data_IF_404503532940
#
_entry.id   IF_404503532940
#
_cell.length_a   1.000
_cell.length_b   1.000
_cell.length_c   1.000
_cell.angle_alpha   90.00
_cell.angle_beta   90.00
_cell.angle_gamma   90.00
#
_symmetry.space_group_name_H-M   'P 1'
#
loop_
_entity.id
_entity.type
_entity.pdbx_description
1 polymer ?
#
# COMPACT_ATOMS: atom_id res chain seq x y z
N UNK A 1 0.45 15.18 4.56
CA UNK A 1 -0.31 15.06 3.22
C UNK A 1 0.47 13.25 3.01
N UNK A 2 -0.34 12.32 2.89
CA UNK A 2 -0.05 11.00 3.04
C UNK A 2 -0.43 10.40 1.22
N UNK A 3 0.62 9.83 1.09
CA UNK A 3 0.66 9.54 -0.69
C UNK A 3 -0.51 8.30 -0.58
N UNK A 4 -1.04 7.95 -1.51
CA UNK A 4 -1.83 6.77 -1.53
C UNK A 4 -0.68 5.53 -2.35
N UNK A 5 -0.74 4.57 -1.78
CA UNK A 5 -0.07 3.32 -2.03
C UNK A 5 -0.70 2.16 -3.20
N UNK A 6 -0.32 2.16 -4.24
CA UNK A 6 -1.17 1.45 -5.49
C UNK A 6 -0.28 0.02 -5.86
N UNK A 7 -0.63 -1.05 -6.59
CA UNK A 7 -0.16 -2.09 -6.65
C UNK A 7 1.11 -1.54 -7.87
N UNK A 8 2.49 -2.38 -7.41
CA UNK A 8 3.46 -2.24 -7.99
C UNK A 8 4.62 -1.20 -7.22
N UNK A 9 3.89 -0.40 -6.10
CA UNK A 9 5.01 0.42 -5.27
C UNK A 9 5.37 -0.43 -4.76
N UNK A 10 6.63 0.04 -3.92
CA UNK A 10 7.54 -0.43 -3.28
C UNK A 10 7.84 -0.47 -1.51
N UNK A 11 7.45 -2.06 -1.77
CA UNK A 11 7.70 -2.19 0.00
C UNK A 11 9.17 -2.63 0.58
N UNK A 12 9.67 -1.95 1.52
CA UNK A 12 10.70 -2.24 2.42
C UNK A 12 10.55 -3.01 2.72
N UNK A 13 10.84 -4.64 3.28
CA UNK A 13 10.60 -5.97 3.95
C UNK A 13 12.20 -5.88 4.61
N UNK A 14 12.10 -5.66 6.17
CA UNK A 14 13.52 -6.56 7.10
C UNK A 14 14.55 -7.17 6.85
N UNK A 15 13.09 -8.57 6.19
CA UNK A 15 13.67 -9.73 5.89
C UNK A 15 14.53 -10.34 4.00
N UNK A 16 13.57 -9.59 3.63
CA UNK A 16 13.80 -9.87 2.07
C UNK A 16 14.31 -8.78 0.81
N UNK A 17 14.37 -7.36 1.83
CA UNK A 17 14.37 -6.02 0.89
C UNK A 17 13.55 -5.61 0.13
N UNK A 18 13.45 -4.73 -0.44
CA UNK A 18 12.95 -3.93 -1.45
C UNK A 18 12.30 -4.56 -2.49
N UNK A 19 10.65 -5.04 -2.40
CA UNK A 19 10.08 -5.98 -3.29
C UNK A 19 8.33 -4.82 -3.26
N UNK A 20 8.02 -5.21 -4.12
CA UNK A 20 6.82 -4.14 -4.45
C UNK A 20 4.80 -4.99 -3.90
N UNK A 21 4.10 -4.42 -3.43
CA UNK A 21 2.87 -4.36 -3.50
C UNK A 21 2.23 -5.37 -4.91
N UNK A 22 1.51 -6.40 -5.25
CA UNK A 22 0.97 -7.32 -5.54
C UNK A 22 -0.70 -7.62 -5.79
N UNK A 23 -1.20 -7.05 -4.83
CA UNK A 23 -2.40 -7.51 -4.33
C UNK A 23 -3.23 -5.55 -4.47
N UNK A 24 -4.72 -5.58 -5.07
CA UNK A 24 -4.96 -4.11 -4.37
C UNK A 24 -6.56 -3.88 -4.68
N UNK A 25 -7.49 -3.36 -4.68
CA UNK A 25 -8.64 -3.25 -4.80
C UNK A 25 -9.24 -2.93 -6.39
N UNK A 26 -10.82 -2.59 -6.46
CA UNK A 26 -11.35 -2.20 -7.39
C UNK A 26 -10.88 -1.03 -7.93
N UNK A 27 -10.40 0.15 -6.68
CA UNK A 27 -10.18 1.22 -7.16
C UNK A 27 -9.15 1.63 -7.55
N UNK A 28 -8.72 2.81 -9.05
CA UNK A 28 -7.66 2.95 -9.73
C UNK A 28 -7.14 4.72 -9.21
N UNK A 29 -5.83 4.80 -9.33
CA UNK A 29 -5.16 5.81 -9.27
C UNK A 29 -4.22 5.54 -10.07
N UNK A 30 -4.07 6.85 -10.93
CA UNK A 30 -3.05 6.74 -11.90
C UNK A 30 -2.83 5.29 -12.95
N UNK A 31 -3.87 4.63 -13.36
CA UNK A 31 -4.11 3.48 -14.21
C UNK A 31 -3.49 2.31 -13.27
N UNK A 32 -3.62 2.26 -12.26
CA UNK A 32 -2.84 1.14 -11.07
C UNK A 32 -3.77 1.05 -10.02
N UNK A 33 -3.97 0.05 -9.66
CA UNK A 33 -5.06 -0.60 -8.16
C UNK A 33 -4.71 0.35 -7.55
N UNK A 34 -5.66 0.44 -6.51
CA UNK A 34 -5.33 1.17 -5.18
C UNK A 34 -4.61 -0.16 -3.95
N UNK A 35 -3.75 -0.22 -3.30
CA UNK A 35 -3.61 -0.68 -2.27
C UNK A 35 -4.22 -0.64 -0.86
N UNK A 36 -4.38 -1.54 -0.35
CA UNK A 36 -5.54 -1.36 0.87
C UNK A 36 -4.78 -2.31 2.12
N UNK A 37 -5.59 -1.90 3.22
CA UNK A 37 -5.35 -2.74 4.40
C UNK A 37 -5.85 -4.69 3.84
N UNK A 38 -4.89 -5.53 4.33
CA UNK A 38 -5.00 -6.70 4.08
C UNK A 38 -4.64 -6.99 2.50
N UNK A 39 -4.09 -6.32 1.69
CA UNK A 39 -3.40 -6.40 0.58
C UNK A 39 -1.85 -7.11 0.68
N UNK A 40 -1.53 -8.42 -0.04
CA UNK A 40 -0.17 -8.39 -0.26
C UNK A 40 1.18 -7.81 -0.98
N UNK A 41 2.04 -8.18 -0.47
CA UNK A 41 3.23 -7.55 -1.05
C UNK A 41 4.01 -8.88 -1.52
N UNK A 42 5.12 -8.58 -2.87
CA UNK A 42 5.57 -9.94 -3.33
C UNK A 42 6.62 -10.73 -2.66
N UNK A 43 6.89 -10.21 -1.13
CA UNK A 43 7.21 -10.51 -0.23
C UNK A 43 6.94 -11.91 0.58
N UNK A 44 5.39 -12.26 0.55
CA UNK A 44 4.25 -12.73 1.00
C UNK A 44 4.03 -11.33 2.73
N UNK A 45 4.78 -10.36 2.53
CA UNK A 45 3.87 -9.27 3.47
C UNK A 45 2.44 -9.13 3.29
N UNK A 46 1.80 -8.76 4.51
CA UNK A 46 0.71 -8.23 3.90
C UNK A 46 0.71 -6.88 5.03
N UNK A 47 -0.21 -5.63 3.73
CA UNK A 47 -0.03 -4.52 5.00
C UNK A 47 -1.42 -4.27 5.57
N UNK A 48 -1.10 -3.71 7.25
CA UNK A 48 -1.85 -3.89 8.19
C UNK A 48 -1.87 -2.18 8.71
N UNK A 49 -1.30 -1.43 7.93
CA UNK A 49 -1.92 0.11 8.08
C UNK A 49 -3.07 0.66 6.48
N UNK A 50 -3.66 1.79 7.39
CA UNK A 50 -4.08 2.05 6.39
C UNK A 50 -5.25 3.63 6.58
N UNK A 51 -5.35 4.92 6.35
CA UNK A 51 -5.45 6.39 6.34
C UNK A 51 -6.88 5.42 6.78
N UNK A 52 -7.25 6.58 8.30
CA UNK A 52 -8.58 6.18 9.11
C UNK A 52 -9.64 6.81 8.50
N UNK A 53 -10.97 6.02 7.28
CA UNK A 53 -12.15 6.72 7.09
C UNK A 53 -11.42 6.87 5.58
N UNK A 54 -10.57 6.70 4.69
CA UNK A 54 -10.39 6.49 3.34
C UNK A 54 -10.74 4.78 3.26
N UNK A 55 -11.83 4.78 2.15
CA UNK A 55 -12.14 2.99 2.43
C UNK A 55 -12.50 2.98 0.66
N UNK A 56 -11.52 1.66 0.07
CA UNK A 56 -12.03 0.75 -1.19
C UNK A 56 -12.59 -0.31 -0.84
N UNK A 57 -13.58 -0.67 -1.76
CA UNK A 57 -13.99 -1.66 -1.10
C UNK A 57 -14.49 -2.26 0.41
N UNK A 58 -14.75 -1.42 0.71
CA UNK A 58 -14.52 -1.30 2.27
C UNK A 58 -13.37 -1.24 3.07
N UNK A 59 -12.43 -1.72 2.57
CA UNK A 59 -10.82 -1.70 3.45
C UNK A 59 -10.35 -0.37 3.49
N UNK A 60 -9.77 0.16 4.30
CA UNK A 60 -8.55 1.27 4.47
C UNK A 60 -7.57 1.16 3.55
N UNK A 61 -7.20 2.20 2.62
CA UNK A 61 -6.45 2.54 1.82
C UNK A 61 -4.88 2.71 2.34
N UNK A 62 -4.51 2.29 2.21
CA UNK A 62 -2.74 1.84 2.33
C UNK A 62 -1.66 3.06 1.63
N UNK A 63 -0.93 3.70 2.99
CA UNK A 63 -0.12 4.97 1.73
C UNK A 63 1.21 5.27 2.16
N UNK A 64 2.29 5.97 2.02
CA UNK A 64 3.33 6.03 1.94
C UNK A 64 3.76 5.98 3.75
N UNK A 65 4.77 5.01 3.94
CA UNK A 65 4.93 4.61 5.09
C UNK A 65 4.19 3.63 6.02
N UNK A 66 2.77 2.95 5.07
CA UNK A 66 1.94 2.38 6.01
C UNK A 66 2.77 0.46 6.25
N UNK A 67 2.36 0.49 7.72
CA UNK A 67 3.07 -1.10 8.26
C UNK A 67 2.96 -2.02 7.56
N UNK A 68 3.66 -2.99 7.25
CA UNK A 68 3.14 -4.53 6.65
C UNK A 68 3.45 -5.51 7.82
N UNK A 69 2.64 -6.77 8.07
CA UNK A 69 3.17 -7.89 8.82
C UNK A 69 4.53 -8.24 8.80
N UNK A 70 5.39 -8.09 8.06
CA UNK A 70 6.89 -8.69 8.33
C UNK A 70 7.62 -7.43 8.82
N UNK A 71 6.97 -6.48 9.44
CA UNK A 71 7.46 -5.17 10.24
C UNK A 71 8.24 -4.65 9.54
N UNK A 72 8.11 -4.08 7.63
CA UNK A 72 8.62 -3.52 7.07
C UNK A 72 7.30 -2.52 6.43
N UNK A 73 7.68 -1.65 5.75
CA UNK A 73 6.63 -0.51 5.27
C UNK A 73 7.02 -0.32 4.06
N UNK A 74 5.87 0.41 3.58
CA UNK A 74 5.61 1.08 2.04
C UNK A 74 6.41 1.81 2.06
N UNK A 75 7.96 2.01 1.13
CA UNK A 75 8.84 3.21 1.25
C UNK A 75 9.02 3.69 0.25
N UNK A 76 8.32 3.86 -1.10
CA UNK A 76 8.35 4.44 -2.39
C UNK A 76 6.48 4.41 -2.98
N UNK A 77 6.35 5.51 -3.13
CA UNK A 77 4.94 5.44 -3.44
C UNK A 77 4.90 7.23 -4.79
N UNK A 78 4.33 6.49 -5.96
CA UNK A 78 4.80 7.78 -6.82
C UNK A 78 2.80 7.69 -7.14
N UNK A 79 1.82 7.99 -6.19
CA UNK A 79 0.41 7.69 -6.41
C UNK A 79 0.24 10.02 -6.53
N UNK A 80 -0.67 10.15 -7.50
CA UNK A 80 -0.54 11.76 -7.81
C UNK A 80 -1.65 12.26 -6.67
N UNK A 81 -2.60 10.97 -6.45
CA UNK A 81 -3.33 10.83 -5.36
C UNK A 81 -3.24 10.89 -3.72
N UNK A 82 -3.42 12.13 -2.97
CA UNK A 82 -3.08 12.32 -1.35
C UNK A 82 -4.06 12.56 -0.83
N UNK A 83 -4.38 12.10 0.84
CA UNK A 83 -4.96 12.28 1.79
C UNK A 83 -4.83 13.67 1.90
N UNK A 84 -5.92 14.38 2.13
CA UNK A 84 -5.73 15.68 2.40
C UNK A 84 -6.37 15.97 3.88
#
# INVERSE_FOLDING_TARGET
MRVIARVGDKHLCPRHGSNEIVQGGSGVVDGRAIARVGDKCACGGVIVEGEPGALCDGRPVAYFGAKTSCGGIIADCQGTAVFR
#
